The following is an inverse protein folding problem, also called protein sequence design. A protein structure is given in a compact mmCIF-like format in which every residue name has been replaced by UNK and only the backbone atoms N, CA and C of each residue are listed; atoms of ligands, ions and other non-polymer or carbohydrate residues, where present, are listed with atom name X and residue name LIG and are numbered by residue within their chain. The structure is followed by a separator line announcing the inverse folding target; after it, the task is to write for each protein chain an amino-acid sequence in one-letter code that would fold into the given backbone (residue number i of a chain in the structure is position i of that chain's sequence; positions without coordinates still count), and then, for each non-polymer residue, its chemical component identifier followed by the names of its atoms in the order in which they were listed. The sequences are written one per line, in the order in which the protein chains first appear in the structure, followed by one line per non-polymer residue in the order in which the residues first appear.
data_IF_044996884859
#
_entry.id   IF_044996884859
#
_cell.length_a   1.000
_cell.length_b   1.000
_cell.length_c   1.000
_cell.angle_alpha   90.00
_cell.angle_beta   90.00
_cell.angle_gamma   90.00
#
_symmetry.space_group_name_H-M   'P 1'
#
loop_
_entity.id
_entity.type
_entity.pdbx_description
1 polymer ?
#
# COMPACT_ATOMS: atom_id res chain seq x y z
N UNK A 1 4.71 0.32 -35.80
CA UNK A 1 4.94 0.20 -34.26
C UNK A 1 3.93 1.04 -33.13
N UNK A 2 4.11 2.45 -33.45
CA UNK A 2 3.12 3.50 -32.60
C UNK A 2 2.11 3.03 -32.63
N UNK A 3 0.97 2.36 -33.44
CA UNK A 3 -0.09 1.51 -33.22
C UNK A 3 -0.22 0.93 -32.49
N UNK A 4 0.60 -0.30 -32.62
CA UNK A 4 0.58 -1.27 -31.74
C UNK A 4 1.01 -0.93 -30.19
N UNK A 5 1.67 -0.12 -30.15
CA UNK A 5 2.56 0.47 -28.70
C UNK A 5 1.21 0.68 -28.30
N UNK A 6 0.39 1.52 -29.18
CA UNK A 6 -0.69 2.27 -28.18
C UNK A 6 -2.15 1.16 -27.96
N UNK A 7 -2.19 0.25 -28.26
CA UNK A 7 -3.20 -1.07 -28.42
C UNK A 7 -2.44 -1.57 -27.21
N UNK A 8 -1.30 -2.19 -27.14
CA UNK A 8 -0.72 -2.64 -25.73
C UNK A 8 -0.44 -1.95 -24.68
N UNK A 9 -0.84 0.03 -24.78
CA UNK A 9 -0.73 0.61 -23.67
C UNK A 9 -2.52 0.67 -22.83
N UNK A 10 -3.32 1.09 -24.20
CA UNK A 10 -4.73 0.50 -24.39
C UNK A 10 -5.59 -0.85 -23.60
N UNK A 11 -4.44 -1.84 -23.20
CA UNK A 11 -4.78 -2.70 -22.61
C UNK A 11 -4.79 -2.39 -21.34
N UNK A 12 -5.68 -1.57 -20.58
CA UNK A 12 -5.96 -1.25 -19.08
C UNK A 12 -5.09 -1.28 -18.21
N UNK A 13 -5.06 -2.92 -17.97
CA UNK A 13 -4.05 -3.24 -16.76
C UNK A 13 -3.21 -2.98 -16.69
N UNK A 14 -2.07 -2.75 -17.99
CA UNK A 14 -0.86 -2.18 -18.14
C UNK A 14 -0.77 -0.37 -17.76
N UNK A 15 -1.48 0.23 -18.07
CA UNK A 15 -1.97 1.17 -17.73
C UNK A 15 -1.80 1.93 -15.47
N UNK A 16 -2.77 0.38 -15.44
CA UNK A 16 -2.84 0.68 -14.05
C UNK A 16 -1.45 0.44 -13.13
N UNK A 17 -0.76 -1.10 -13.59
CA UNK A 17 0.37 -1.31 -13.66
C UNK A 17 1.48 -0.08 -13.47
N UNK A 18 1.38 0.90 -14.48
CA UNK A 18 2.01 1.68 -14.43
C UNK A 18 2.57 2.89 -13.86
N UNK A 19 0.71 3.18 -13.23
CA UNK A 19 0.76 4.19 -12.63
C UNK A 19 0.79 3.78 -10.99
N UNK A 20 0.75 2.50 -10.89
CA UNK A 20 0.92 1.74 -9.34
C UNK A 20 2.58 2.08 -8.84
N UNK A 21 3.33 1.87 -9.93
CA UNK A 21 4.46 1.51 -10.03
C UNK A 21 5.45 2.89 -10.10
N UNK A 22 4.63 3.81 -10.66
CA UNK A 22 5.33 5.22 -10.41
C UNK A 22 4.83 6.55 -9.21
N UNK A 23 3.75 5.91 -8.77
CA UNK A 23 3.83 6.27 -7.65
C UNK A 23 4.06 5.69 -6.32
N UNK A 24 4.11 4.62 -6.39
CA UNK A 24 4.66 3.65 -5.51
C UNK A 24 6.39 4.31 -4.96
N UNK A 25 7.25 4.97 -6.36
CA UNK A 25 8.38 5.07 -6.59
C UNK A 25 8.23 6.54 -5.88
N UNK A 26 7.47 7.46 -6.68
CA UNK A 26 7.53 8.83 -6.00
C UNK A 26 7.55 8.99 -4.23
N UNK A 27 6.38 7.79 -3.96
CA UNK A 27 6.15 7.73 -2.48
C UNK A 27 7.26 7.62 -1.67
N UNK A 28 8.00 6.71 -1.89
CA UNK A 28 9.01 5.84 -1.09
C UNK A 28 10.08 7.15 -1.29
N UNK A 29 10.09 7.86 -2.29
CA UNK A 29 11.32 9.04 -2.36
C UNK A 29 11.19 9.82 -1.43
N UNK A 30 9.63 10.22 -1.20
CA UNK A 30 9.31 10.93 0.09
C UNK A 30 9.01 10.68 1.21
N UNK A 31 8.94 9.40 1.36
CA UNK A 31 9.60 8.91 2.91
C UNK A 31 10.91 8.84 3.26
N UNK A 32 11.47 8.41 2.02
CA UNK A 32 13.37 8.65 2.32
C UNK A 32 13.69 9.72 2.52
N UNK A 33 13.14 10.86 1.76
CA UNK A 33 13.70 12.38 2.01
C UNK A 33 13.38 12.67 3.64
N UNK A 34 12.00 12.27 4.35
CA UNK A 34 11.82 12.44 5.53
C UNK A 34 12.77 11.85 6.45
N UNK A 35 12.74 10.39 6.08
CA UNK A 35 13.81 9.35 6.95
C UNK A 35 15.15 10.44 7.28
N UNK A 36 16.25 10.46 5.83
CA UNK A 36 17.31 11.04 5.84
C UNK A 36 17.78 12.01 6.56
N UNK A 37 16.10 13.26 6.00
CA UNK A 37 16.96 14.74 6.48
C UNK A 37 15.83 14.91 7.68
N UNK A 38 15.38 14.08 8.03
CA UNK A 38 14.58 14.37 9.69
C UNK A 38 15.31 13.21 10.88
N UNK A 39 14.66 12.39 10.52
CA UNK A 39 14.80 11.10 11.69
C UNK A 39 16.53 10.68 11.56
N UNK A 40 17.18 10.39 10.63
CA UNK A 40 18.79 9.79 10.50
C UNK A 40 19.78 11.09 11.37
N UNK A 41 19.62 12.46 11.27
CA UNK A 41 20.15 13.40 11.84
C UNK A 41 19.66 13.55 13.75
N UNK A 42 18.29 13.49 13.98
CA UNK A 42 17.87 13.39 15.21
C UNK A 42 18.40 11.96 16.02
N UNK A 43 18.65 10.47 15.27
CA UNK A 43 19.20 9.69 15.90
C UNK A 43 20.78 9.68 16.31
N UNK A 44 21.36 10.48 15.10
CA UNK A 44 22.66 10.59 14.98
C UNK A 44 23.46 11.48 16.68
N UNK A 45 22.44 12.85 16.47
CA UNK A 45 22.59 13.34 17.52
C UNK A 45 22.27 12.77 19.19
N UNK A 46 21.24 11.89 19.19
CA UNK A 46 21.06 10.77 20.35
C UNK A 46 22.14 10.20 20.76
N UNK A 47 23.17 9.64 19.49
CA UNK A 47 23.97 8.38 19.80
C UNK A 47 25.36 9.20 19.38
N UNK A 48 25.49 10.39 19.40
CA UNK A 48 26.96 11.56 19.82
C UNK A 48 27.41 11.35 18.59
N UNK A 49 27.06 11.23 17.54
CA UNK A 49 27.58 10.76 15.86
C UNK A 49 27.10 11.43 14.58
N UNK A 50 27.66 11.29 14.03
CA UNK A 50 27.66 12.78 12.67
C UNK A 50 26.37 12.14 11.93
N UNK A 51 26.33 10.59 12.02
CA UNK A 51 25.17 9.76 11.51
C UNK A 51 25.32 8.61 11.69
N UNK A 52 24.50 8.14 11.49
CA UNK A 52 24.54 6.30 11.89
C UNK A 52 25.65 5.33 11.36
N UNK A 53 25.73 5.86 10.02
CA UNK A 53 26.37 5.37 8.92
C UNK A 53 28.56 5.70 9.22
N UNK A 54 28.33 6.59 10.48
CA UNK A 54 29.74 6.50 10.80
C UNK A 54 29.88 5.70 12.25
N UNK A 55 29.63 4.46 12.53
CA UNK A 55 29.64 3.36 13.49
C UNK A 55 30.20 2.39 13.16
N UNK A 56 31.82 2.40 12.75
CA UNK A 56 32.17 1.07 12.16
C UNK A 56 33.26 0.64 13.31
N UNK A 57 32.63 -0.54 13.27
CA UNK A 57 33.98 -1.84 13.85
C UNK A 57 34.70 -2.34 13.04
N UNK A 58 36.06 -1.49 13.38
CA UNK A 58 37.37 -2.40 12.61
C UNK A 58 37.85 -3.16 13.13
N UNK A 59 37.89 -4.50 12.22
CA UNK A 59 38.47 -5.59 12.51
C UNK A 59 39.88 -5.57 11.55
N UNK A 60 41.07 -5.40 11.56
CA UNK A 60 42.10 -5.58 10.89
C UNK A 60 41.74 -4.65 10.09
N UNK A 61 42.09 -5.15 8.61
CA UNK A 61 41.74 -3.86 7.46
C UNK A 61 39.90 -3.65 7.43
N UNK A 62 39.34 -4.42 7.73
CA UNK A 62 37.82 -4.16 7.50
C UNK A 62 37.32 -3.60 8.29
N UNK A 63 36.16 -2.51 7.39
CA UNK A 63 35.39 -2.00 8.49
C UNK A 63 34.50 -2.45 8.26
N UNK A 64 33.91 -2.97 9.39
CA UNK A 64 32.55 -3.36 9.23
C UNK A 64 31.23 -2.31 10.31
N UNK A 65 30.61 -1.81 9.41
CA UNK A 65 29.31 -0.36 9.50
C UNK A 65 28.37 -1.04 9.67
N UNK A 66 28.02 -1.54 10.56
CA UNK A 66 27.12 -2.21 12.15
C UNK A 66 25.94 -0.95 11.89
N UNK A 67 26.56 0.44 12.25
CA UNK A 67 25.92 1.06 12.20
C UNK A 67 24.77 1.73 11.14
N UNK A 68 25.15 1.72 9.94
CA UNK A 68 24.47 1.65 8.61
C UNK A 68 23.24 0.63 8.55
N UNK A 69 23.73 -0.70 8.95
CA UNK A 69 22.50 -1.40 9.04
C UNK A 69 21.91 -1.29 10.13
N UNK A 70 22.35 -0.79 10.97
CA UNK A 70 21.03 -0.51 12.00
C UNK A 70 19.94 0.80 11.49
N UNK A 71 20.91 1.38 11.00
CA UNK A 71 19.91 2.71 10.24
C UNK A 71 19.18 2.76 8.90
N UNK A 72 19.79 1.56 8.57
CA UNK A 72 18.62 0.55 7.14
C UNK A 72 17.36 0.02 8.34
N UNK A 73 17.82 -0.46 9.17
CA UNK A 73 16.57 -1.00 9.84
C UNK A 73 15.75 -0.15 10.25
N UNK A 74 16.25 1.02 11.15
CA UNK A 74 15.07 1.74 11.56
C UNK A 74 14.40 2.89 10.34
N UNK A 75 15.11 3.08 9.12
CA UNK A 75 14.91 3.62 7.95
C UNK A 75 13.44 2.47 7.17
N UNK A 76 13.21 1.17 7.47
CA UNK A 76 12.58 0.42 7.28
C UNK A 76 11.49 0.21 8.28
N UNK A 77 11.82 0.62 9.21
CA UNK A 77 10.46 0.31 10.20
C UNK A 77 9.82 1.78 10.14
N UNK A 78 10.06 2.99 9.92
CA UNK A 78 9.59 4.18 9.92
C UNK A 78 8.71 4.08 8.60
N UNK A 79 9.47 3.85 7.41
CA UNK A 79 8.95 3.98 5.96
C UNK A 79 7.52 2.87 6.42
N UNK A 80 8.06 1.52 6.83
CA UNK A 80 6.58 0.47 6.92
C UNK A 80 5.54 1.41 8.18
N UNK A 81 5.94 2.04 9.13
CA UNK A 81 5.07 2.60 9.89
C UNK A 81 4.41 3.46 9.17
N UNK A 82 4.79 4.78 8.40
CA UNK A 82 3.98 5.81 7.88
C UNK A 82 3.13 5.08 6.89
N UNK A 83 3.74 4.02 5.92
CA UNK A 83 2.84 3.35 5.07
C UNK A 83 1.61 2.67 5.83
N UNK A 84 1.70 1.96 6.94
CA UNK A 84 0.61 1.41 7.33
C UNK A 84 -0.42 2.61 8.02
N UNK A 85 0.24 3.56 8.69
CA UNK A 85 -0.83 4.58 9.22
C UNK A 85 -1.58 5.32 8.44
N UNK A 86 -1.20 5.62 6.69
CA UNK A 86 -0.93 6.66 5.94
C UNK A 86 -2.25 6.03 4.70
N UNK A 87 -1.90 4.16 4.59
CA UNK A 87 -2.38 3.70 3.47
C UNK A 87 -3.05 2.45 4.15
N UNK A 88 -2.56 1.54 4.97
CA UNK A 88 -3.77 0.08 5.46
C UNK A 88 -4.48 0.63 6.45
N UNK A 89 -4.33 1.07 7.32
CA UNK A 89 -5.23 1.82 8.54
C UNK A 89 -6.60 2.70 7.57
N UNK A 90 -6.37 3.87 7.35
CA UNK A 90 -7.93 3.97 6.92
C UNK A 90 -8.17 3.05 5.82
N UNK A 91 -7.65 2.70 4.91
CA UNK A 91 -8.23 1.08 4.11
C UNK A 91 -8.90 0.54 5.14
N UNK A 92 -8.45 -0.11 5.84
CA UNK A 92 -8.73 -1.34 6.78
C UNK A 92 -10.26 -1.06 7.42
N UNK A 93 -9.86 0.62 8.23
CA UNK A 93 -11.00 1.36 8.47
C UNK A 93 -12.64 1.57 7.63
N UNK A 94 -12.51 1.89 6.27
CA UNK A 94 -13.37 1.48 5.19
C UNK A 94 -13.81 0.58 5.24
N UNK A 95 -13.09 -0.27 4.82
CA UNK A 95 -13.69 -1.64 4.87
C UNK A 95 -14.41 -2.18 5.87
N UNK A 96 -14.53 -2.31 6.57
CA UNK A 96 -14.65 -2.41 8.01
C UNK A 96 -15.85 -1.68 8.40
N UNK A 97 -15.72 -0.46 7.84
CA UNK A 97 -16.91 0.80 7.93
C UNK A 97 -18.15 0.06 6.90
N UNK A 98 -17.95 -0.45 5.50
CA UNK A 98 -18.51 -0.99 4.99
C UNK A 98 -19.49 -2.56 5.08
N UNK A 99 -18.67 -3.23 5.19
CA UNK A 99 -18.83 -4.25 6.04
C UNK A 99 -20.02 -4.43 7.21
N UNK A 100 -19.42 -3.38 8.39
CA UNK A 100 -20.93 -3.39 9.17
C UNK A 100 -21.91 -2.77 8.69
N UNK A 101 -21.74 -1.53 7.78
CA UNK A 101 -23.00 -1.20 7.16
C UNK A 101 -23.88 -2.44 5.75
N UNK A 102 -23.42 -2.99 5.38
CA UNK A 102 -23.54 -4.09 4.67
C UNK A 102 -24.29 -5.18 5.25
N UNK A 103 -23.97 -5.59 6.72
CA UNK A 103 -24.32 -6.63 7.79
C UNK A 103 -25.51 -5.81 8.47
N UNK A 104 -25.78 -4.67 8.53
CA UNK A 104 -26.66 -3.91 9.75
C UNK A 104 -28.01 -3.24 8.42
N UNK A 105 -27.98 -3.99 7.01
CA UNK A 105 -28.96 -4.22 5.91
C UNK A 105 -29.30 -2.65 5.25
N UNK A 106 -28.54 -1.66 6.00
CA UNK A 106 -28.69 -0.71 5.28
C UNK A 106 -27.70 -0.53 3.55
N UNK A 107 -28.66 -1.04 2.75
CA UNK A 107 -28.37 -0.41 1.28
C UNK A 107 -28.43 0.92 0.94
N UNK A 108 -27.14 1.89 1.55
CA UNK A 108 -26.94 2.68 0.53
C UNK A 108 -27.67 3.02 -1.27
N UNK A 109 -28.91 3.82 -0.87
CA UNK A 109 -29.48 4.04 -2.35
C UNK A 109 -28.80 4.13 -3.56
N UNK A 110 -27.94 5.00 -3.22
CA UNK A 110 -26.51 5.04 -4.35
C UNK A 110 -25.59 4.36 -4.80
N UNK A 111 -25.62 3.21 -4.17
CA UNK A 111 -24.00 2.65 -4.75
C UNK A 111 -24.25 1.80 -5.60
N UNK A 112 -23.69 1.68 -6.63
CA UNK A 112 -23.96 1.00 -7.94
C UNK A 112 -24.35 -0.84 -7.72
N UNK A 113 -24.89 -1.17 -7.74
CA UNK A 113 -25.16 -2.86 -7.74
C UNK A 113 -23.64 -3.38 -7.86
N UNK A 114 -23.23 -3.95 -6.72
CA UNK A 114 -21.78 -4.85 -7.32
C UNK A 114 -22.26 -5.99 -7.90
N UNK A 115 -22.01 -6.68 -8.80
CA UNK A 115 -22.04 -8.12 -9.55
C UNK A 115 -21.96 -9.17 -8.93
N UNK A 116 -22.06 -9.07 -7.38
CA UNK A 116 -22.15 -9.91 -6.65
C UNK A 116 -23.64 -9.98 -6.35
N UNK A 117 -24.07 -8.26 -6.13
CA UNK A 117 -25.32 -8.20 -5.42
C UNK A 117 -26.27 -8.75 -6.95
N UNK A 118 -26.21 -7.99 -7.83
CA UNK A 118 -26.97 -8.90 -9.17
C UNK A 118 -26.75 -10.24 -9.38
N UNK A 119 -25.63 -10.89 -9.41
CA UNK A 119 -25.43 -12.19 -8.87
C UNK A 119 -26.54 -12.94 -7.92
N UNK A 120 -26.94 -12.24 -6.70
CA UNK A 120 -27.66 -12.67 -5.38
C UNK A 120 -29.00 -12.38 -5.94
N UNK A 121 -29.48 -11.20 -6.93
CA UNK A 121 -31.18 -11.00 -6.82
C UNK A 121 -31.15 -12.39 -8.82
N UNK A 122 -30.43 -12.59 -9.36
CA UNK A 122 -30.32 -13.49 -10.62
C UNK A 122 -30.79 -14.56 -10.05
N UNK A 123 -29.84 -14.94 -8.64
CA UNK A 123 -30.06 -16.43 -8.17
C UNK A 123 -31.59 -16.37 -7.54
N UNK A 124 -32.12 -15.49 -6.98
CA UNK A 124 -33.25 -15.55 -6.14
C UNK A 124 -34.46 -14.96 -6.95
N UNK A 125 -34.33 -14.42 -8.25
CA UNK A 125 -35.25 -14.70 -9.26
C UNK A 125 -35.07 -15.80 -10.48
N UNK A 126 -33.68 -16.51 -10.36
CA UNK A 126 -34.01 -18.26 -10.90
C UNK A 126 -34.37 -19.27 -9.95
N UNK A 127 -34.29 -19.20 -8.37
CA UNK A 127 -34.99 -20.15 -7.44
C UNK A 127 -36.67 -19.61 -7.07
N UNK A 128 -36.99 -18.14 -7.83
CA UNK A 128 -38.54 -18.00 -7.31
C UNK A 128 -39.09 -18.61 -8.81
N UNK A 129 -38.12 -18.61 -9.61
CA UNK A 129 -38.89 -18.90 -11.07
C UNK A 129 -39.06 -20.90 -11.60
N UNK A 130 -37.79 -21.62 -10.56
CA UNK A 130 -37.99 -22.78 -10.75
C UNK A 130 -39.47 -23.08 -9.83
N UNK A 131 -39.49 -22.55 -8.92
CA UNK A 131 -40.40 -23.01 -7.67
C UNK A 131 -41.75 -22.66 -8.33
N UNK A 132 -41.90 -21.99 -9.14
CA UNK A 132 -43.54 -21.74 -10.22
C UNK A 132 -43.43 -22.89 -11.03
N UNK A 133 -42.68 -23.79 -11.49
CA UNK A 133 -42.55 -24.44 -12.45
C UNK A 133 -42.97 -26.00 -12.23
N UNK A 134 -43.38 -26.11 -10.53
CA UNK A 134 -43.74 -27.42 -9.85
C UNK A 134 -45.13 -27.09 -9.50
#
# INVERSE_FOLDING_TARGET
MLKGFREFVLRGNVIDLAVAVVIGAAFTAVVNSIVTNLFNPLIGAIFDAKSLDSLVWTIGNAEIGYGAVLGSIITFLIVAAVVYFVFVLPINKLKEAQERRRKAGVTEPDAPDTELDLLSEIRDLLAAQSRTRD
#
